data_IF_999015468461
#
_entry.id   IF_999015468461
#
_cell.length_a   1.000
_cell.length_b   1.000
_cell.length_c   1.000
_cell.angle_alpha   90.00
_cell.angle_beta   90.00
_cell.angle_gamma   90.00
#
_symmetry.space_group_name_H-M   'P 1'
#
loop_
_entity.id
_entity.type
_entity.pdbx_description
1 polymer ?
#
# COMPACT_ATOMS: atom_id res chain seq x y z
N UNK A 1 -8.07 -7.37 -1.60
CA UNK A 1 -6.54 -8.29 -1.38
C UNK A 1 -7.10 -9.32 -0.46
N UNK A 2 -6.56 -9.98 -0.64
CA UNK A 2 -6.43 -11.46 0.21
C UNK A 2 -4.97 -12.01 1.01
N UNK A 3 -4.80 -11.57 2.17
CA UNK A 3 -3.49 -11.70 2.66
C UNK A 3 -3.47 -12.32 4.47
N UNK A 4 -2.58 -12.62 4.81
CA UNK A 4 -2.40 -13.08 6.58
C UNK A 4 -0.55 -12.47 6.71
N UNK A 5 -0.32 -12.41 8.20
CA UNK A 5 0.87 -12.15 8.36
C UNK A 5 1.07 -11.90 10.01
N UNK A 6 2.25 -11.47 10.12
CA UNK A 6 2.76 -10.55 11.74
C UNK A 6 1.78 -9.36 11.29
N UNK A 7 1.39 -8.82 13.00
CA UNK A 7 0.79 -7.93 13.51
C UNK A 7 1.79 -6.57 13.85
N UNK A 8 2.03 -6.41 12.47
CA UNK A 8 3.05 -5.59 11.37
C UNK A 8 2.31 -4.33 10.40
N UNK A 9 2.44 -3.33 10.47
CA UNK A 9 1.79 -2.34 9.65
C UNK A 9 2.32 -2.37 8.31
N UNK A 10 1.84 -2.59 7.19
CA UNK A 10 2.10 -2.92 5.57
C UNK A 10 1.63 -1.40 4.99
N UNK A 11 1.89 -1.39 3.89
CA UNK A 11 1.06 -0.40 2.89
C UNK A 11 1.25 -0.90 1.16
N UNK A 12 0.38 -1.27 0.62
CA UNK A 12 0.06 -1.51 -0.77
C UNK A 12 0.53 0.15 -1.34
N UNK A 13 1.59 0.07 -1.93
CA UNK A 13 1.75 1.30 -2.87
C UNK A 13 1.73 1.39 -4.20
N UNK A 14 1.48 2.68 -4.96
CA UNK A 14 1.26 2.39 -6.42
C UNK A 14 2.35 4.01 -6.81
N UNK A 15 3.53 4.04 -7.57
CA UNK A 15 4.25 4.53 -7.72
C UNK A 15 3.55 5.15 -9.51
N UNK A 16 3.29 6.48 -9.49
CA UNK A 16 3.45 7.10 -11.12
C UNK A 16 4.59 7.71 -11.47
N UNK A 17 5.85 7.86 -10.74
CA UNK A 17 7.14 8.52 -11.01
C UNK A 17 8.32 7.49 -10.99
N UNK A 18 9.30 7.48 -11.45
CA UNK A 18 10.64 6.34 -11.50
C UNK A 18 11.42 6.92 -10.23
N UNK A 19 11.37 8.48 -10.13
CA UNK A 19 12.18 9.25 -9.32
C UNK A 19 11.48 9.14 -8.08
N UNK A 20 12.54 8.09 -7.05
CA UNK A 20 12.08 8.33 -5.65
C UNK A 20 11.40 9.34 -4.80
N UNK A 21 11.70 10.63 -5.21
CA UNK A 21 11.60 11.87 -4.00
C UNK A 21 10.44 12.15 -4.70
N UNK A 22 9.37 11.89 -5.83
CA UNK A 22 7.95 12.45 -6.32
C UNK A 22 7.37 11.58 -6.04
N UNK A 23 6.34 11.96 -5.63
CA UNK A 23 4.80 11.82 -5.03
C UNK A 23 4.83 9.96 -5.42
N UNK A 24 3.78 9.30 -4.75
CA UNK A 24 3.40 7.77 -4.53
C UNK A 24 2.18 8.19 -3.65
N UNK A 25 1.50 6.69 -3.86
CA UNK A 25 -0.01 6.80 -3.08
C UNK A 25 0.18 5.47 -2.29
N UNK A 26 -0.53 5.52 -1.26
CA UNK A 26 -0.24 4.19 -0.33
C UNK A 26 -1.80 3.91 0.06
N UNK A 27 -1.83 2.62 0.13
CA UNK A 27 -3.20 2.35 1.19
C UNK A 27 -2.31 1.54 2.83
N UNK A 28 -2.02 1.91 3.85
CA UNK A 28 -2.43 1.11 5.03
C UNK A 28 -3.13 -0.01 5.33
N UNK A 29 -2.71 -1.27 5.49
CA UNK A 29 -3.58 -2.33 6.44
C UNK A 29 -2.36 -2.86 7.64
N UNK A 30 -3.00 -3.75 8.19
CA UNK A 30 -2.32 -4.33 9.37
C UNK A 30 -2.89 -5.88 9.49
N UNK A 31 -2.14 -6.99 9.19
CA UNK A 31 -2.56 -8.14 9.56
C UNK A 31 -3.05 -9.03 10.89
N UNK A 32 -3.63 -8.99 11.10
CA UNK A 32 -4.57 -9.56 12.33
C UNK A 32 -3.99 -11.27 12.46
N UNK A 33 -2.71 -11.43 12.24
CA UNK A 33 -2.33 -13.01 12.38
C UNK A 33 -2.39 -13.82 11.45
N UNK A 34 -1.91 -15.08 11.91
CA UNK A 34 -2.10 -16.34 10.80
C UNK A 34 -3.27 -16.10 10.37
N UNK A 35 -4.61 -16.21 10.23
CA UNK A 35 -5.69 -15.83 9.45
C UNK A 35 -5.52 -15.30 8.26
N UNK A 36 -6.10 -16.05 7.37
CA UNK A 36 -6.47 -14.89 5.93
C UNK A 36 -7.59 -14.45 6.10
N UNK A 37 -7.50 -13.07 5.63
CA UNK A 37 -8.13 -11.85 5.77
C UNK A 37 -8.42 -11.19 4.28
N UNK A 38 -9.33 -10.50 4.21
CA UNK A 38 -9.78 -9.80 3.22
C UNK A 38 -10.14 -8.63 3.14
N UNK A 39 -9.43 -7.47 2.43
CA UNK A 39 -9.66 -5.79 2.23
C UNK A 39 -10.10 -5.98 0.92
N UNK A 40 -11.14 -5.02 0.68
CA UNK A 40 -11.53 -4.20 -0.58
C UNK A 40 -11.38 -2.61 -0.23
N UNK A 41 -10.89 -2.04 -0.96
CA UNK A 41 -10.06 -0.67 -0.79
C UNK A 41 -10.49 0.03 -2.47
N UNK A 42 -10.91 1.14 -2.22
CA UNK A 42 -11.32 2.28 -3.63
C UNK A 42 -9.90 2.51 -3.99
N UNK A 43 -9.31 2.57 -5.03
CA UNK A 43 -8.17 3.02 -5.61
C UNK A 43 -7.87 4.76 -5.20
N UNK A 44 -8.75 5.76 -5.14
CA UNK A 44 -9.01 6.67 -5.52
C UNK A 44 -8.94 7.47 -3.82
N UNK A 45 -8.96 6.13 -3.02
CA UNK A 45 -8.27 6.79 -1.23
C UNK A 45 -7.39 6.29 -1.05
N UNK A 46 -6.17 5.79 -1.82
CA UNK A 46 -4.74 5.81 -1.50
C UNK A 46 -4.01 7.46 -1.45
N UNK A 47 -3.62 7.37 -0.20
CA UNK A 47 -3.14 8.52 0.31
C UNK A 47 -1.94 9.17 -1.04
N UNK A 48 -1.93 10.45 -1.30
CA UNK A 48 -0.49 10.50 -1.34
C UNK A 48 0.49 10.97 -0.25
N UNK A 49 1.83 10.45 -0.68
CA UNK A 49 3.00 10.64 0.13
C UNK A 49 3.76 10.86 -0.86
N UNK A 50 4.69 11.87 -0.13
CA UNK A 50 6.04 12.32 -0.70
C UNK A 50 7.36 12.69 0.56
N UNK A 51 8.31 11.57 0.45
CA UNK A 51 9.31 11.56 0.97
C UNK A 51 8.55 10.59 2.65
N UNK A 52 8.27 10.39 2.45
CA UNK A 52 7.05 10.14 3.72
C UNK A 52 6.27 10.60 4.59
N UNK A 53 5.97 11.54 4.32
CA UNK A 53 4.78 12.85 4.44
C UNK A 53 3.52 12.76 3.41
N UNK A 54 2.19 12.65 4.18
CA UNK A 54 1.48 12.68 3.65
C UNK A 54 1.02 14.42 2.99
N UNK A 55 0.64 14.21 1.83
CA UNK A 55 0.47 15.58 1.69
C UNK A 55 -0.62 16.41 1.72
N UNK A 56 -2.02 15.57 1.71
CA UNK A 56 -3.04 15.52 2.22
C UNK A 56 -3.81 15.41 1.20
N UNK A 57 -3.34 15.25 0.10
CA UNK A 57 -4.50 14.47 -1.44
C UNK A 57 -4.80 13.01 -1.23
N UNK A 58 -5.22 12.32 -2.40
CA UNK A 58 -5.34 11.21 -2.61
C UNK A 58 -5.28 11.13 -4.25
N UNK A 59 -5.35 10.12 -4.54
CA UNK A 59 -5.05 9.51 -5.81
C UNK A 59 -6.09 9.87 -6.84
N UNK A 60 -5.94 10.64 -7.74
CA UNK A 60 -7.45 10.46 -8.62
C UNK A 60 -7.45 9.92 -9.71
N UNK A 61 -8.36 9.42 -10.85
CA UNK A 61 -8.26 8.45 -11.81
C UNK A 61 -7.50 9.20 -13.24
N UNK A 62 -7.02 10.26 -13.29
CA UNK A 62 -5.74 10.70 -14.13
C UNK A 62 -4.48 9.89 -13.46
N UNK A 63 -4.20 9.87 -12.45
CA UNK A 63 -2.86 8.87 -11.95
C UNK A 63 -3.34 7.72 -11.65
N UNK A 64 -4.02 7.24 -11.45
CA UNK A 64 -4.01 6.22 -11.62
C UNK A 64 -3.85 5.46 -13.19
N UNK A 65 -4.39 6.53 -13.63
CA UNK A 65 -3.93 5.76 -15.45
C UNK A 65 -2.37 5.73 -15.67
N UNK A 66 -1.76 6.36 -14.74
CA UNK A 66 -0.34 6.41 -15.18
C UNK A 66 0.52 5.66 -14.17
N UNK A 67 -0.26 4.50 -13.31
CA UNK A 67 0.84 4.03 -12.45
C UNK A 67 1.51 3.00 -13.11
N UNK A 68 2.61 2.80 -13.04
CA UNK A 68 3.72 2.11 -13.47
C UNK A 68 4.22 1.23 -12.50
N UNK A 69 4.46 1.22 -10.89
CA UNK A 69 4.52 0.01 -10.18
C UNK A 69 3.45 -0.17 -9.26
N UNK A 70 2.94 -1.00 -8.84
CA UNK A 70 2.89 -1.84 -7.52
C UNK A 70 3.70 -2.03 -6.39
N UNK A 71 3.44 -2.20 -5.19
CA UNK A 71 4.63 -2.84 -4.47
C UNK A 71 4.25 -3.09 -2.69
N UNK A 72 4.50 -3.87 -2.11
CA UNK A 72 4.20 -3.97 -0.30
C UNK A 72 5.35 -3.43 -0.27
N UNK A 73 5.00 -2.64 1.02
CA UNK A 73 6.19 -2.21 2.18
C UNK A 73 5.97 -2.28 3.06
N UNK A 74 6.36 -2.85 4.37
CA UNK A 74 6.73 -2.65 5.75
C UNK A 74 7.22 -1.15 6.14
N UNK A 75 5.15 -0.80 6.91
CA UNK A 75 5.41 0.93 7.06
C UNK A 75 5.42 1.32 8.54
N UNK A 76 5.45 0.45 9.25
CA UNK A 76 5.48 0.67 10.97
C UNK A 76 6.93 1.67 11.35
N UNK A 77 8.10 1.44 10.36
CA UNK A 77 9.29 2.05 10.81
C UNK A 77 9.88 1.59 12.20
N UNK A 78 9.24 0.25 12.64
CA UNK A 78 9.66 -0.73 13.61
C UNK A 78 11.21 -2.13 12.95
N UNK A 79 11.86 -2.38 13.64
CA UNK A 79 13.20 -3.49 13.40
C UNK A 79 12.23 -4.30 13.75
N UNK A 80 12.89 -5.81 13.41
CA UNK A 80 11.94 -6.99 13.92
C UNK A 80 11.38 -8.00 12.66
N UNK A 81 11.33 -8.97 13.22
CA UNK A 81 10.83 -10.05 12.07
C UNK A 81 9.53 -9.69 11.13
N UNK A 82 9.29 -9.83 10.65
CA UNK A 82 8.06 -9.64 9.66
C UNK A 82 7.12 -11.07 8.82
N UNK A 83 6.11 -10.97 8.59
CA UNK A 83 6.04 -11.88 7.72
C UNK A 83 4.66 -11.08 6.97
N UNK A 84 4.95 -11.61 5.67
CA UNK A 84 3.33 -11.08 4.80
C UNK A 84 3.04 -11.95 3.36
N UNK A 85 2.15 -12.81 3.87
CA UNK A 85 1.90 -13.64 2.89
C UNK A 85 0.63 -12.86 2.26
N UNK A 86 0.71 -12.88 0.49
CA UNK A 86 -0.77 -12.42 -0.13
C UNK A 86 -1.23 -13.34 -1.10
N UNK A 87 -2.10 -13.86 -1.05
CA UNK A 87 -2.85 -14.68 -2.09
C UNK A 87 -3.37 -14.51 -3.12
N UNK A 88 -3.84 -12.92 -3.44
CA UNK A 88 -4.57 -12.59 -4.45
C UNK A 88 -4.13 -11.19 -4.64
N UNK A 89 -4.01 -10.03 -5.40
CA UNK A 89 -4.88 -8.66 -5.90
C UNK A 89 -5.77 -9.17 -6.83
N UNK A 90 -7.17 -8.37 -6.67
CA UNK A 90 -7.90 -8.66 -7.83
C UNK A 90 -8.89 -7.40 -7.67
N UNK A 91 -8.85 -6.49 -9.08
CA UNK A 91 -9.47 -5.38 -9.49
C UNK A 91 -10.61 -5.70 -9.85
N UNK A 92 -11.85 -5.07 -9.93
CA UNK A 92 -13.58 -4.86 -10.03
C UNK A 92 -13.80 -3.89 -10.79
#
# INVERSE_FOLDING_TARGET
IRFRGTNRKFALSMDIHRAWYLPNYKHEFTPEGENWQEITVPLTTFKETRIGEFTGNTMSNEQLSKVIQMGFILYDKQSGPFELEVDYIKFE
#
